data_IF_723764169447
#
_entry.id   IF_723764169447
#
_cell.length_a   1.000
_cell.length_b   1.000
_cell.length_c   1.000
_cell.angle_alpha   90.00
_cell.angle_beta   90.00
_cell.angle_gamma   90.00
#
_symmetry.space_group_name_H-M   'P 1'
#
loop_
_entity.id
_entity.type
_entity.pdbx_description
1 polymer ?
#
# COMPACT_ATOMS: atom_id res chain seq x y z
N UNK A 1 5.20 14.78 -7.72
CA UNK A 1 4.87 13.49 -7.24
C UNK A 1 3.77 12.82 -6.28
N UNK A 2 3.04 11.91 -6.48
CA UNK A 2 2.00 12.05 -5.66
C UNK A 2 2.42 11.02 -4.25
N UNK A 3 1.80 11.46 -3.17
CA UNK A 3 1.74 11.04 -1.54
C UNK A 3 0.90 10.20 -1.27
N UNK A 4 1.64 8.80 -1.00
CA UNK A 4 1.09 7.46 -0.84
C UNK A 4 1.47 7.22 0.65
N UNK A 5 0.29 7.07 1.97
CA UNK A 5 0.48 7.22 2.50
C UNK A 5 0.66 5.73 3.47
N UNK A 6 2.06 5.19 3.47
CA UNK A 6 2.59 3.99 4.07
C UNK A 6 1.76 3.45 5.23
N UNK A 7 0.89 2.81 5.33
CA UNK A 7 0.06 2.26 6.23
C UNK A 7 -0.93 3.47 6.98
N UNK A 8 -1.40 4.92 6.24
CA UNK A 8 -1.31 5.99 6.41
C UNK A 8 -0.44 6.45 7.03
N UNK A 9 -1.04 7.69 8.02
CA UNK A 9 0.29 8.77 8.53
C UNK A 9 1.14 8.15 9.65
N UNK A 10 1.54 7.02 9.39
CA UNK A 10 1.99 6.85 10.56
C UNK A 10 3.10 6.78 11.22
N UNK A 11 3.57 7.94 10.55
CA UNK A 11 4.93 8.93 11.60
C UNK A 11 4.25 9.38 12.62
N UNK A 12 3.06 9.16 12.98
CA UNK A 12 1.94 10.47 13.58
C UNK A 12 0.65 9.47 14.48
N UNK A 13 0.66 8.31 13.79
CA UNK A 13 -0.28 7.63 14.43
C UNK A 13 -0.22 6.20 13.91
N UNK A 14 -0.83 5.27 14.70
CA UNK A 14 -0.80 3.61 15.32
C UNK A 14 -0.88 3.27 13.37
N UNK A 15 -0.14 2.37 12.59
CA UNK A 15 -0.50 1.72 11.73
C UNK A 15 -1.33 1.20 11.46
N UNK A 16 -2.19 0.95 9.93
CA UNK A 16 -3.26 0.73 9.83
C UNK A 16 -4.49 0.38 10.24
N UNK A 17 -4.77 2.18 10.66
CA UNK A 17 -5.85 2.51 11.58
C UNK A 17 -6.46 3.77 10.59
N UNK A 18 -7.85 3.39 11.31
CA UNK A 18 -8.44 4.70 10.60
C UNK A 18 -8.25 6.13 10.86
N UNK A 19 -7.71 6.59 11.86
CA UNK A 19 -7.26 7.77 12.39
C UNK A 19 -5.81 8.18 11.94
N UNK A 20 -5.17 7.18 11.19
CA UNK A 20 -3.83 7.34 10.26
C UNK A 20 -4.10 7.62 9.09
N UNK A 21 -5.58 6.82 8.46
CA UNK A 21 -6.25 7.00 7.14
C UNK A 21 -6.74 8.20 7.35
N UNK A 22 -7.16 8.78 7.82
CA UNK A 22 -8.19 10.08 8.09
C UNK A 22 -6.87 11.42 8.24
N UNK A 23 -5.71 11.23 8.92
CA UNK A 23 -4.86 11.96 9.17
C UNK A 23 -4.35 12.09 8.01
N UNK A 24 -3.83 11.05 7.64
CA UNK A 24 -3.12 10.98 6.01
C UNK A 24 -3.91 12.03 4.65
N UNK A 25 -5.28 12.03 4.38
CA UNK A 25 -5.94 12.81 3.91
C UNK A 25 -6.31 14.11 4.40
N UNK A 26 -6.42 14.53 5.11
CA UNK A 26 -6.69 15.79 6.17
C UNK A 26 -4.92 16.43 5.73
N UNK A 27 -4.10 15.57 5.70
CA UNK A 27 -2.37 15.83 4.90
C UNK A 27 -2.83 16.07 3.52
N UNK A 28 -3.55 16.06 2.66
CA UNK A 28 -4.03 15.93 1.17
C UNK A 28 -2.40 14.62 0.98
N UNK A 29 -2.66 13.57 1.31
CA UNK A 29 -2.34 12.42 0.49
C UNK A 29 -3.17 11.90 -0.50
N UNK A 30 -2.86 11.53 -1.60
CA UNK A 30 -2.85 11.11 -3.05
C UNK A 30 -3.81 9.86 -2.77
N UNK A 31 -3.34 8.80 -1.69
CA UNK A 31 -3.88 7.57 -1.31
C UNK A 31 -3.56 7.32 -0.16
N UNK A 32 -3.88 6.34 0.80
CA UNK A 32 -3.80 5.64 1.95
C UNK A 32 -3.31 4.46 1.19
N UNK A 33 -2.45 3.76 1.92
CA UNK A 33 -2.35 2.61 1.96
C UNK A 33 -2.30 1.59 3.34
N UNK A 34 -2.84 -0.04 2.75
CA UNK A 34 -3.19 -0.30 3.85
C UNK A 34 -2.90 -2.22 3.55
N UNK A 35 -1.92 -2.40 4.86
CA UNK A 35 -1.45 -3.93 4.12
C UNK A 35 -2.90 -4.82 4.40
N UNK A 36 -3.23 -5.84 4.11
CA UNK A 36 -4.51 -6.81 3.75
C UNK A 36 -3.98 -8.65 3.59
N UNK A 37 -4.63 -8.96 5.17
CA UNK A 37 -4.53 -10.39 5.54
C UNK A 37 -5.72 -11.07 5.65
N UNK A 38 -6.17 -12.30 5.89
CA UNK A 38 -7.11 -12.66 6.33
C UNK A 38 -7.10 -13.43 7.75
N UNK A 39 -8.19 -13.54 8.44
CA UNK A 39 -8.71 -14.02 9.54
C UNK A 39 -8.89 -15.42 9.47
N UNK A 40 -8.83 -16.62 10.53
CA UNK A 40 -9.47 -17.87 10.30
C UNK A 40 -10.58 -17.98 10.13
N UNK A 41 -11.59 -16.95 10.06
CA UNK A 41 -12.86 -17.10 9.70
C UNK A 41 -12.84 -16.54 8.34
N UNK A 42 -11.67 -15.92 7.86
CA UNK A 42 -12.08 -15.54 6.18
C UNK A 42 -12.44 -14.27 6.02
N UNK A 43 -12.35 -13.12 6.93
CA UNK A 43 -13.02 -11.99 7.31
C UNK A 43 -11.15 -10.92 6.71
N UNK A 44 -11.32 -10.22 5.92
CA UNK A 44 -10.51 -9.24 5.47
C UNK A 44 -9.67 -8.43 6.64
N UNK A 45 -8.50 -7.94 7.00
CA UNK A 45 -8.34 -7.18 8.04
C UNK A 45 -6.95 -6.77 7.70
N UNK A 46 -6.90 -5.66 8.60
CA UNK A 46 -5.52 -4.84 8.01
C UNK A 46 -4.16 -5.05 9.44
N UNK A 47 -3.35 -5.68 8.59
CA UNK A 47 -2.23 -6.29 9.44
C UNK A 47 -1.02 -6.08 8.25
N UNK A 48 0.32 -5.63 8.86
CA UNK A 48 1.58 -5.93 8.07
C UNK A 48 2.22 -7.26 8.27
N UNK A 49 2.52 -7.63 9.36
CA UNK A 49 3.29 -8.69 9.87
C UNK A 49 2.81 -9.55 9.58
N UNK A 50 3.58 -11.11 9.18
CA UNK A 50 3.43 -12.60 9.42
C UNK A 50 2.19 -13.02 10.91
N UNK A 51 2.82 -12.49 12.18
CA UNK A 51 2.16 -12.80 13.05
C UNK A 51 2.18 -11.02 13.93
N UNK A 52 1.42 -11.55 15.21
CA UNK A 52 1.12 -10.26 16.00
C UNK A 52 2.14 -10.27 17.16
N UNK A 53 3.27 -10.48 17.17
CA UNK A 53 4.37 -10.03 18.28
C UNK A 53 4.66 -8.99 18.07
N UNK A 54 4.92 -7.92 16.94
CA UNK A 54 5.19 -6.72 17.18
C UNK A 54 4.65 -5.77 17.66
N UNK A 55 3.47 -5.89 17.31
CA UNK A 55 1.92 -4.86 17.65
C UNK A 55 1.18 -5.42 19.37
N UNK A 56 0.97 -6.72 18.89
CA UNK A 56 0.45 -6.71 20.22
C UNK A 56 1.09 -7.71 21.11
N UNK A 57 1.91 -8.24 20.99
CA UNK A 57 3.07 -8.72 21.58
C UNK A 57 2.20 -10.58 21.70
N UNK A 58 1.78 -11.24 20.76
CA UNK A 58 1.07 -11.81 20.41
C UNK A 58 1.94 -13.27 19.49
N UNK A 59 2.87 -14.16 19.65
CA UNK A 59 3.19 -14.85 18.28
C UNK A 59 2.36 -15.51 17.55
N UNK A 60 0.89 -15.68 17.39
CA UNK A 60 0.07 -16.26 16.40
C UNK A 60 -0.09 -15.24 15.29
N UNK A 61 -0.37 -15.82 14.40
CA UNK A 61 -0.76 -15.18 13.27
C UNK A 61 -2.13 -14.89 12.74
N UNK A 62 -2.14 -13.71 12.57
CA UNK A 62 -3.56 -13.49 11.81
C UNK A 62 -4.37 -14.69 11.15
N UNK A 63 -4.37 -15.15 10.73
CA UNK A 63 -5.15 -16.29 9.92
C UNK A 63 -5.23 -17.32 10.98
N UNK A 64 -4.81 -17.44 12.27
CA UNK A 64 -5.06 -18.33 13.17
C UNK A 64 -6.11 -18.34 14.57
N UNK A 65 -6.39 -16.80 14.42
CA UNK A 65 -7.39 -16.56 15.13
C UNK A 65 -8.11 -15.58 14.44
N UNK A 66 -9.82 -15.38 14.89
CA UNK A 66 -10.76 -15.34 14.36
C UNK A 66 -11.44 -13.77 14.33
N UNK A 67 -12.07 -13.05 13.78
CA UNK A 67 -12.38 -11.84 14.03
C UNK A 67 -12.61 -11.27 15.45
N UNK A 68 -13.43 -12.01 16.06
CA UNK A 68 -13.91 -11.23 17.23
C UNK A 68 -12.63 -11.56 18.31
N UNK A 69 -11.90 -12.47 17.88
CA UNK A 69 -10.16 -12.74 18.96
C UNK A 69 -9.32 -11.29 18.17
N UNK A 70 -9.36 -11.22 16.85
CA UNK A 70 -8.68 -10.11 16.31
C UNK A 70 -8.81 -8.68 16.95
N UNK A 71 -10.21 -8.78 16.92
CA UNK A 71 -10.96 -7.44 17.55
C UNK A 71 -10.88 -7.28 19.13
N UNK A 72 -10.30 -7.93 19.32
CA UNK A 72 -10.31 -7.86 21.16
C UNK A 72 -9.04 -7.48 21.36
N UNK A 73 -8.06 -6.96 20.17
CA UNK A 73 -6.41 -7.33 20.92
C UNK A 73 -6.43 -5.16 20.75
N UNK A 74 -5.18 -5.34 21.87
CA UNK A 74 -5.15 -3.52 21.54
C UNK A 74 -3.60 -4.14 21.90
N UNK A 75 -3.11 -2.65 20.35
CA UNK A 75 -1.72 -2.84 20.54
C UNK A 75 -1.21 -1.42 21.11
N UNK A 76 0.14 -1.78 21.70
CA UNK A 76 1.03 -0.62 22.72
C UNK A 76 0.76 1.33 22.76
N UNK A 77 0.02 1.11 21.67
CA UNK A 77 -0.24 2.52 20.88
C UNK A 77 -2.04 2.92 21.35
N UNK A 78 -2.82 1.42 21.78
CA UNK A 78 -3.96 1.40 21.88
C UNK A 78 -4.81 1.35 20.58
N UNK A 79 -4.11 1.34 19.63
CA UNK A 79 -4.47 0.84 18.28
C UNK A 79 -5.30 -0.43 18.28
N UNK A 80 -6.25 -0.73 17.22
CA UNK A 80 -6.94 -1.83 16.78
C UNK A 80 -6.55 -2.65 15.86
N UNK A 81 -7.16 -3.81 15.54
CA UNK A 81 -7.39 -4.22 14.10
C UNK A 81 -8.22 -3.75 13.55
N UNK A 82 -7.98 -3.03 11.75
CA UNK A 82 -8.83 -2.87 11.18
C UNK A 82 -9.40 -3.78 10.22
N UNK A 83 -10.49 -3.97 9.77
CA UNK A 83 -11.20 -4.56 8.70
C UNK A 83 -11.18 -4.20 7.54
N UNK A 84 -11.44 -4.47 6.35
CA UNK A 84 -10.76 -4.16 5.27
C UNK A 84 -12.01 -3.32 4.78
N UNK A 85 -13.27 -3.42 4.77
CA UNK A 85 -14.08 -2.78 4.30
C UNK A 85 -14.05 -0.70 5.52
N UNK A 86 -13.44 -1.24 5.99
CA UNK A 86 -13.04 0.09 7.22
C UNK A 86 -12.07 1.25 6.35
N UNK A 87 -11.78 0.77 5.29
CA UNK A 87 -10.51 1.64 4.53
C UNK A 87 -11.40 1.48 3.39
N UNK A 88 -12.38 0.84 2.83
CA UNK A 88 -12.47 0.84 1.63
C UNK A 88 -14.25 2.31 1.16
N UNK A 89 -14.14 2.74 2.56
CA UNK A 89 -14.99 3.65 2.56
C UNK A 89 -14.45 4.83 1.73
N UNK A 90 -13.34 5.20 2.01
CA UNK A 90 -12.47 5.99 1.92
C UNK A 90 -12.27 6.18 0.12
N UNK A 91 -12.49 4.98 -0.42
CA UNK A 91 -12.64 5.15 -2.30
C UNK A 91 -13.75 5.79 -2.71
N UNK A 92 -13.64 7.52 -3.01
CA UNK A 92 -14.74 8.22 -3.11
C UNK A 92 -13.86 9.35 -3.68
N UNK A 93 -14.46 10.28 -4.31
CA UNK A 93 -14.39 11.61 -4.97
C UNK A 93 -12.90 11.14 -5.83
N UNK A 94 -11.71 11.70 -5.64
CA UNK A 94 -10.64 11.27 -5.69
C UNK A 94 -9.28 10.94 -4.75
N UNK A 95 -10.22 10.31 -3.83
CA UNK A 95 -9.11 9.65 -2.67
C UNK A 95 -8.71 8.47 -3.18
N UNK A 96 -7.68 8.07 -3.20
CA UNK A 96 -7.11 6.57 -3.69
C UNK A 96 -7.07 5.74 -2.53
N UNK A 97 -6.94 4.41 -3.06
CA UNK A 97 -6.60 3.33 -1.84
C UNK A 97 -5.37 2.23 -2.54
N UNK A 98 -4.49 2.33 -2.20
CA UNK A 98 -3.31 0.62 -2.04
C UNK A 98 -3.69 0.19 -1.29
N UNK A 99 -4.11 -1.27 -1.61
CA UNK A 99 -3.92 -2.54 -0.74
C UNK A 99 -3.11 -3.33 -1.01
N UNK A 100 -1.89 -3.03 0.12
CA UNK A 100 -0.82 -4.03 0.25
C UNK A 100 -1.27 -5.60 0.50
N UNK A 101 -1.13 -6.48 -0.64
CA UNK A 101 -1.82 -7.92 -0.48
C UNK A 101 -0.98 -8.75 0.06
N UNK A 102 -1.15 -9.23 1.54
CA UNK A 102 -0.05 -9.87 2.07
C UNK A 102 -0.09 -11.49 1.95
N UNK A 103 -1.47 -11.55 1.67
CA UNK A 103 -2.19 -12.86 1.34
C UNK A 103 -2.24 -13.27 0.44
N UNK A 104 -1.95 -13.91 -0.94
CA UNK A 104 -2.04 -14.06 -2.10
C UNK A 104 -2.93 -15.21 -2.84
N UNK A 105 -2.76 -15.74 -1.32
CA UNK A 105 -4.11 -17.32 -2.06
C UNK A 105 -5.02 -17.07 -2.45
N UNK A 106 -5.30 -18.18 -3.32
CA UNK A 106 -6.81 -17.61 -4.55
C UNK A 106 -7.95 -17.32 -3.32
N UNK A 107 -8.05 -18.43 -1.54
CA UNK A 107 -9.38 -18.09 -0.89
C UNK A 107 -9.37 -16.19 -0.46
N UNK A 108 -8.08 -15.56 -0.01
CA UNK A 108 -7.76 -14.50 0.06
C UNK A 108 -8.17 -13.42 -0.83
N UNK A 109 -7.68 -13.65 -2.45
CA UNK A 109 -7.82 -12.84 -3.50
C UNK A 109 -9.36 -12.88 -3.80
N UNK A 110 -10.29 -14.14 -3.54
CA UNK A 110 -11.77 -14.27 -3.87
C UNK A 110 -12.10 -12.87 -2.60
N UNK A 111 -11.69 -13.48 -1.57
CA UNK A 111 -12.47 -12.74 -0.35
C UNK A 111 -12.16 -10.81 -0.34
N UNK A 112 -10.98 -10.58 -0.83
CA UNK A 112 -10.91 -9.02 -1.04
C UNK A 112 -11.42 -8.57 -2.05
N UNK A 113 -11.31 -9.31 -3.26
CA UNK A 113 -12.13 -9.02 -4.13
C UNK A 113 -13.79 -8.70 -4.06
N UNK A 114 -14.45 -9.54 -3.41
CA UNK A 114 -15.73 -9.67 -2.79
C UNK A 114 -15.41 -8.06 -1.99
N UNK A 115 -15.29 -8.54 -1.00
CA UNK A 115 -15.17 -6.74 0.12
C UNK A 115 -15.30 -5.42 -1.02
N UNK A 116 -14.27 -5.50 -1.84
CA UNK A 116 -14.30 -4.91 -2.59
C UNK A 116 -15.57 -4.42 -3.32
N UNK A 117 -16.17 -5.31 -4.02
CA UNK A 117 -17.45 -5.17 -4.37
C UNK A 117 -18.83 -5.49 -3.53
N UNK A 118 -18.54 -5.54 -2.64
CA UNK A 118 -19.88 -4.99 -1.41
C UNK A 118 -19.71 -3.93 -1.40
N UNK A 119 -18.26 -3.02 -0.92
CA UNK A 119 -18.07 -1.70 0.20
C UNK A 119 -17.62 -0.40 -1.29
N UNK A 120 -17.46 -0.68 -2.30
CA UNK A 120 -17.10 0.21 -3.14
C UNK A 120 -17.99 0.04 -4.65
N UNK A 121 -18.60 1.25 -4.88
CA UNK A 121 -19.74 1.13 -5.85
C UNK A 121 -18.96 1.19 -7.34
N UNK A 122 -19.45 0.34 -8.11
CA UNK A 122 -18.50 -0.12 -9.25
C UNK A 122 -17.71 1.25 -9.70
N UNK A 123 -18.35 2.29 -9.85
CA UNK A 123 -18.05 3.41 -10.32
C UNK A 123 -16.60 3.96 -9.91
N UNK A 124 -16.28 3.73 -8.81
CA UNK A 124 -15.01 3.88 -8.03
C UNK A 124 -14.40 2.87 -7.84
N UNK A 125 -14.19 1.92 -8.01
CA UNK A 125 -13.93 0.54 -8.21
C UNK A 125 -12.19 0.76 -8.95
N UNK A 126 -12.12 1.98 -9.51
CA UNK A 126 -10.96 2.48 -10.15
C UNK A 126 -10.04 3.10 -9.22
N UNK A 127 -10.99 4.05 -8.01
CA UNK A 127 -9.91 4.26 -7.18
C UNK A 127 -9.52 3.35 -5.92
N UNK A 128 -9.51 1.87 -5.77
CA UNK A 128 -9.04 1.04 -5.20
C UNK A 128 -7.56 0.21 -6.49
N UNK A 129 -6.56 0.71 -5.71
CA UNK A 129 -5.38 0.05 -6.47
C UNK A 129 -4.61 -1.41 -5.75
N UNK A 130 -4.97 -2.36 -6.65
CA UNK A 130 -4.59 -3.80 -6.05
C UNK A 130 -2.76 -3.56 -5.89
N UNK A 131 -2.17 -3.87 -5.09
CA UNK A 131 -0.72 -3.90 -4.93
C UNK A 131 -0.69 -5.44 -4.67
N UNK A 132 0.23 -6.24 -5.49
CA UNK A 132 0.58 -7.48 -6.07
C UNK A 132 1.79 -7.91 -5.92
N UNK A 133 2.26 -8.81 -5.46
CA UNK A 133 3.73 -9.62 -5.09
C UNK A 133 3.77 -10.66 -5.85
N UNK A 134 2.68 -11.20 -6.52
CA UNK A 134 3.05 -12.12 -7.52
C UNK A 134 2.10 -12.46 -8.79
N UNK A 135 3.04 -12.81 -10.18
CA UNK A 135 2.01 -12.37 -11.50
C UNK A 135 0.83 -12.85 -11.69
N UNK A 136 0.58 -13.82 -10.27
CA UNK A 136 -0.79 -15.01 -10.43
C UNK A 136 -1.89 -14.18 -9.79
N UNK A 137 -1.69 -13.00 -8.64
CA UNK A 137 -2.60 -11.63 -8.17
C UNK A 137 -2.81 -10.66 -9.29
N UNK A 138 -1.57 -10.07 -9.79
CA UNK A 138 -1.55 -9.12 -10.95
C UNK A 138 -2.67 -10.20 -12.11
N UNK A 139 -2.48 -10.83 -12.48
CA UNK A 139 -3.76 -11.74 -13.58
C UNK A 139 -4.98 -11.70 -12.82
N UNK A 140 -5.17 -12.91 -11.72
CA UNK A 140 -6.59 -12.38 -10.94
C UNK A 140 -7.03 -11.02 -10.87
N UNK A 141 -6.62 -9.66 -10.46
CA UNK A 141 -7.10 -8.26 -10.51
C UNK A 141 -7.32 -7.94 -11.96
N UNK A 142 -6.33 -8.29 -12.77
CA UNK A 142 -6.74 -7.49 -14.38
C UNK A 142 -7.45 -8.13 -14.66
N UNK A 143 -8.06 -9.61 -14.92
CA UNK A 143 -9.34 -10.36 -15.37
C UNK A 143 -10.82 -9.06 -14.53
N UNK A 144 -10.67 -9.26 -13.41
CA UNK A 144 -11.64 -8.19 -12.77
C UNK A 144 -11.79 -6.80 -13.82
N UNK A 145 -10.72 -6.32 -14.21
CA UNK A 145 -10.77 -4.79 -14.91
C UNK A 145 -10.99 -3.83 -14.55
N UNK A 146 -11.72 -3.78 -12.85
CA UNK A 146 -12.06 -2.62 -11.95
C UNK A 146 -11.03 -1.96 -11.51
N UNK A 147 -9.96 -2.10 -11.17
CA UNK A 147 -8.89 -1.21 -10.74
C UNK A 147 -7.80 -1.74 -11.05
N UNK A 148 -7.58 -0.65 -10.32
CA UNK A 148 -5.60 -0.03 -10.64
C UNK A 148 -4.55 -1.32 -9.86
N UNK A 149 -3.47 -1.61 -10.76
CA UNK A 149 -2.57 -2.54 -10.49
C UNK A 149 -1.45 -2.29 -10.10
N UNK A 150 -0.59 -2.43 -8.95
CA UNK A 150 0.80 -1.97 -8.68
C UNK A 150 1.11 -3.50 -8.33
N UNK A 151 2.69 -3.48 -9.63
CA UNK A 151 3.35 -4.13 -8.87
C UNK A 151 4.54 -4.22 -7.95
N UNK A 152 4.31 -5.05 -6.83
CA UNK A 152 5.17 -5.31 -5.74
C UNK A 152 6.71 -6.26 -6.34
N UNK A 153 6.91 -5.64 -7.20
CA UNK A 153 8.29 -6.60 -7.89
C UNK A 153 9.44 -6.92 -6.92
N UNK A 154 10.02 -7.85 -6.88
CA UNK A 154 11.10 -8.29 -6.15
C UNK A 154 12.42 -8.19 -6.87
N UNK A 155 12.58 -7.87 -8.15
CA UNK A 155 13.62 -7.60 -8.74
C UNK A 155 12.98 -6.45 -9.49
N UNK A 156 13.73 -5.54 -10.06
CA UNK A 156 13.57 -4.44 -11.21
C UNK A 156 13.58 -5.19 -12.45
N UNK A 157 14.61 -6.04 -12.40
CA UNK A 157 14.26 -6.67 -14.25
C UNK A 157 13.08 -7.72 -14.19
N UNK A 158 12.34 -7.89 -13.45
CA UNK A 158 10.90 -8.17 -12.98
C UNK A 158 10.01 -8.01 -14.16
N UNK A 159 10.34 -5.89 -14.07
CA UNK A 159 9.01 -5.30 -13.83
C UNK A 159 8.25 -5.55 -14.98
N UNK A 160 8.94 -6.19 -16.57
CA UNK A 160 8.38 -6.32 -17.61
C UNK A 160 7.27 -7.35 -17.74
N UNK A 161 7.48 -8.08 -16.52
CA UNK A 161 6.70 -9.54 -16.50
C UNK A 161 5.46 -9.15 -15.92
N UNK A 162 5.59 -8.59 -14.80
CA UNK A 162 4.17 -7.74 -13.97
C UNK A 162 3.49 -6.57 -15.09
N UNK A 163 4.26 -6.00 -15.93
CA UNK A 163 4.00 -4.74 -16.94
C UNK A 163 2.73 -6.00 -18.04
N UNK A 164 3.84 -6.63 -18.17
CA UNK A 164 2.81 -7.94 -18.93
C UNK A 164 1.46 -8.36 -18.67
N UNK A 165 1.61 -9.27 -16.86
CA UNK A 165 0.46 -9.45 -16.92
C UNK A 165 -0.83 -8.36 -16.41
N UNK A 166 -0.09 -7.26 -16.72
CA UNK A 166 -1.91 -6.14 -16.25
C UNK A 166 -1.14 -4.94 -15.32
N UNK A 167 -0.03 -5.18 -14.35
CA UNK A 167 0.40 -3.89 -13.92
C UNK A 167 0.74 -2.80 -14.09
N UNK A 168 0.02 -1.61 -14.23
CA UNK A 168 0.85 0.10 -14.69
C UNK A 168 1.21 0.76 -13.79
N UNK A 169 0.94 0.18 -12.52
CA UNK A 169 2.01 1.40 -11.66
C UNK A 169 2.98 -0.57 -11.03
N UNK A 170 4.62 0.14 -11.35
CA UNK A 170 5.26 -0.54 -10.80
C UNK A 170 6.23 0.08 -9.41
N UNK A 171 6.29 -0.82 -8.26
CA UNK A 171 6.88 -0.26 -7.39
C UNK A 171 8.50 -0.55 -7.01
N UNK A 172 8.98 0.15 -7.19
CA UNK A 172 10.88 -0.13 -6.42
C UNK A 172 10.98 0.19 -5.13
N UNK A 173 11.99 -0.10 -4.63
CA UNK A 173 12.71 -0.17 -3.37
C UNK A 173 13.59 1.75 -4.10
N UNK A 174 13.53 2.17 -2.32
CA UNK A 174 14.28 3.30 -2.67
C UNK A 174 15.72 3.36 -3.48
N UNK A 175 16.47 2.67 -3.04
CA UNK A 175 17.88 1.84 -3.27
C UNK A 175 17.92 1.40 -4.79
N UNK A 176 16.96 1.29 -5.14
CA UNK A 176 16.87 0.73 -7.40
C UNK A 176 15.98 1.47 -7.94
N UNK A 177 16.09 2.99 -7.33
CA UNK A 177 15.64 4.49 -8.42
C UNK A 177 17.04 4.67 -8.78
N UNK A 178 16.87 4.94 -9.94
CA UNK A 178 18.04 5.85 -11.01
C UNK A 178 16.94 6.22 -11.90
N UNK A 179 17.32 7.54 -12.21
CA UNK A 179 17.02 8.04 -13.58
C UNK A 179 16.90 7.49 -14.66
N UNK A 180 18.19 6.51 -15.51
CA UNK A 180 17.45 5.98 -16.54
C UNK A 180 16.88 4.73 -16.19
N UNK A 181 16.94 3.94 -14.72
CA UNK A 181 15.80 2.80 -15.16
C UNK A 181 14.48 3.37 -14.95
N UNK A 182 13.86 4.39 -13.59
CA UNK A 182 12.55 5.22 -14.26
C UNK A 182 12.30 5.79 -15.98
N UNK A 183 12.85 6.16 -16.19
CA UNK A 183 12.95 6.49 -18.00
C UNK A 183 12.06 5.23 -18.64
N UNK A 184 13.26 4.04 -18.46
CA UNK A 184 12.66 3.15 -19.22
C UNK A 184 11.64 2.56 -18.85
N UNK A 185 10.95 2.34 -17.64
CA UNK A 185 9.99 2.28 -16.62
C UNK A 185 8.73 2.61 -17.87
N UNK A 186 8.80 4.19 -17.59
CA UNK A 186 7.99 4.93 -18.01
C UNK A 186 8.02 4.73 -20.11
N UNK A 187 8.87 4.54 -20.36
CA UNK A 187 8.94 4.20 -21.97
C UNK A 187 8.15 2.49 -22.20
N UNK A 188 8.12 1.95 -21.36
CA UNK A 188 7.30 0.69 -21.39
C UNK A 188 5.84 0.73 -20.80
N UNK A 189 5.45 2.31 -20.82
CA UNK A 189 4.43 2.55 -19.90
C UNK A 189 3.62 2.46 -18.72
N UNK A 190 4.73 1.73 -17.84
CA UNK A 190 4.46 2.03 -16.49
C UNK A 190 4.57 3.51 -15.54
N UNK A 191 3.55 3.49 -15.01
CA UNK A 191 4.11 4.73 -13.64
C UNK A 191 4.58 4.09 -12.61
N UNK A 192 6.23 4.67 -12.39
CA UNK A 192 6.74 4.30 -11.59
C UNK A 192 6.44 4.71 -9.92
N UNK A 193 6.25 4.12 -8.84
CA UNK A 193 5.97 4.44 -7.40
C UNK A 193 6.97 3.75 -6.67
N UNK A 194 7.21 4.46 -5.56
CA UNK A 194 8.68 4.33 -4.63
C UNK A 194 7.62 3.78 -3.29
N UNK A 195 8.87 2.76 -2.58
CA UNK A 195 8.30 2.78 -1.13
C UNK A 195 10.07 3.01 -0.19
N UNK A 196 9.80 3.90 0.08
CA UNK A 196 10.89 5.20 0.78
C UNK A 196 11.50 4.53 1.61
N UNK A 197 12.54 4.22 1.95
CA UNK A 197 13.50 3.68 3.00
C UNK A 197 13.73 2.19 2.81
N UNK A 198 13.72 1.17 3.85
CA UNK A 198 13.81 0.26 4.09
C UNK A 198 15.05 -0.60 3.41
N UNK A 199 15.00 -1.31 2.21
CA UNK A 199 15.82 -2.66 2.05
C UNK A 199 17.00 -1.65 1.50
N UNK A 200 18.19 -1.79 1.88
CA UNK A 200 19.12 -1.13 1.59
C UNK A 200 19.79 0.22 1.98
N UNK A 201 19.05 0.98 3.05
CA UNK A 201 19.29 2.39 3.13
C UNK A 201 19.10 2.09 4.50
N UNK A 202 19.88 3.18 5.33
CA UNK A 202 19.97 3.60 6.44
C UNK A 202 18.52 3.61 7.67
N UNK A 203 17.36 3.71 6.92
CA UNK A 203 16.26 4.10 7.84
C UNK A 203 15.06 2.96 7.55
N UNK A 204 13.83 3.02 8.04
CA UNK A 204 12.59 2.10 8.22
C UNK A 204 11.70 1.65 6.70
N UNK A 205 11.59 1.13 6.01
CA UNK A 205 9.99 1.28 4.88
C UNK A 205 9.52 2.41 5.38
N UNK A 206 9.15 3.20 4.74
CA UNK A 206 8.33 4.07 4.12
C UNK A 206 9.29 5.55 5.66
N UNK A 207 10.24 5.56 5.74
CA UNK A 207 10.87 6.68 6.08
C UNK A 207 11.18 7.54 5.21
N UNK A 208 11.50 8.57 5.03
CA UNK A 208 12.09 9.76 4.08
C UNK A 208 12.75 10.79 4.76
N UNK A 209 13.74 11.29 4.26
CA UNK A 209 14.78 12.80 4.34
C UNK A 209 14.33 13.76 3.05
N UNK A 210 14.36 14.62 3.69
CA UNK A 210 13.68 15.99 2.41
C UNK A 210 15.33 15.86 1.38
N UNK A 211 16.25 14.99 1.56
CA UNK A 211 17.08 15.31 0.63
C UNK A 211 16.93 13.53 -0.67
N UNK A 212 16.13 12.87 0.06
CA UNK A 212 15.78 11.51 -0.51
C UNK A 212 14.67 11.95 -1.43
N UNK A 213 13.77 12.41 -0.72
CA UNK A 213 12.41 12.88 -1.68
C UNK A 213 12.54 13.62 -2.47
N UNK A 214 13.54 14.97 -2.72
CA UNK A 214 13.88 15.66 -3.93
C UNK A 214 14.86 14.99 -4.92
N UNK A 215 15.49 13.63 -4.11
CA UNK A 215 16.48 13.04 -5.41
C UNK A 215 15.41 12.22 -6.06
N UNK A 216 14.55 11.23 -5.58
CA UNK A 216 13.09 10.72 -6.24
C UNK A 216 12.62 11.94 -7.40
N UNK A 217 11.84 13.35 -6.87
CA UNK A 217 11.38 14.06 -7.83
C UNK A 217 12.16 13.98 -9.17
N UNK A 218 13.69 14.39 -9.17
CA UNK A 218 14.37 14.82 -9.89
C UNK A 218 14.90 13.22 -10.49
N UNK A 219 14.18 12.30 -10.47
CA UNK A 219 14.27 11.17 -11.19
C UNK A 219 13.02 10.81 -11.88
N UNK A 220 11.87 11.81 -11.70
CA UNK A 220 10.54 11.38 -12.17
C UNK A 220 10.11 10.72 -11.72
N UNK A 221 10.22 10.21 -10.85
CA UNK A 221 9.45 8.77 -9.75
C UNK A 221 8.12 9.53 -9.60
N UNK A 222 6.83 9.12 -9.71
CA UNK A 222 5.45 9.41 -10.13
C UNK A 222 4.99 9.41 -8.63
N UNK A 223 5.20 8.81 -7.62
CA UNK A 223 4.51 8.32 -6.29
C UNK A 223 5.27 8.15 -5.25
N UNK A 224 5.30 8.09 -4.01
CA UNK A 224 5.63 7.68 -3.10
C UNK A 224 5.07 7.37 -1.69
N UNK A 225 5.60 6.30 -1.73
CA UNK A 225 5.33 5.30 -0.14
C UNK A 225 5.34 5.60 1.62
N UNK A 226 5.12 6.07 1.96
CA UNK A 226 5.83 7.27 3.34
C UNK A 226 5.03 7.30 4.32
N UNK A 227 5.72 7.35 5.58
CA UNK A 227 5.10 7.25 6.89
C UNK A 227 4.59 8.66 6.78
N UNK A 228 5.52 9.81 7.40
CA UNK A 228 5.56 11.44 7.24
C UNK A 228 5.05 12.30 6.11
N UNK A 229 3.33 11.86 6.42
CA UNK A 229 2.69 13.15 4.62
C UNK A 229 2.38 14.30 4.90
N UNK A 230 2.95 14.81 6.05
CA UNK A 230 3.20 16.45 6.50
C UNK A 230 4.63 17.34 5.83
N UNK A 231 5.46 16.28 6.33
CA UNK A 231 6.90 16.57 6.35
C UNK A 231 6.99 16.56 4.40
N UNK A 232 6.36 15.54 4.08
CA UNK A 232 7.02 15.47 2.84
C UNK A 232 6.16 16.04 1.87
N UNK A 233 4.78 16.67 2.17
CA UNK A 233 4.04 17.54 1.32
C UNK A 233 4.78 18.97 1.62
N UNK A 234 5.23 19.32 2.86
CA UNK A 234 6.38 20.47 3.10
C UNK A 234 7.42 20.49 1.91
N UNK A 235 7.83 19.33 2.22
CA UNK A 235 9.28 19.11 0.77
C UNK A 235 9.08 19.50 -0.74
N UNK A 236 7.63 18.74 -0.71
CA UNK A 236 7.34 18.89 -2.12
C UNK A 236 6.78 20.01 -2.62
N UNK A 237 6.12 21.14 -1.71
CA UNK A 237 6.04 22.44 -1.93
C UNK A 237 7.03 23.11 -2.01
N UNK A 238 8.31 23.32 -1.37
CA UNK A 238 9.29 23.93 -1.29
C UNK A 238 9.73 23.51 -2.96
N UNK A 239 9.38 22.84 -3.66
CA UNK A 239 9.98 22.68 -5.03
C UNK A 239 9.79 22.83 -6.01
N UNK A 240 8.58 23.64 -6.00
CA UNK A 240 7.24 24.19 -6.84
C UNK A 240 8.23 25.70 -7.24
#
# INVERSE_FOLDING_TARGET
>A
MKIIAHRGDSASHPENTTQGWEAAYANSAFAIEADVRLSNDGVCICAHDPDLMRLFGRPERPEDLTLDELLGLRNHAGGRIAVLDQVLVYAKGDQHILLDIKDETPRALDAIWQTIVDTVPAEQRHLVIAGCHTLEAVRYFAAKGETSILGFIPDPEEAGKYFGAGARLIRLWERDVSPDRVALLHALGAEVWVTTGGRGTAYAGGDATPESLIALVKARVRGALINDVAMTRSVLEAQQ
#
